data_IF_942728517081
#
_entry.id   IF_942728517081
#
_cell.length_a   1.000
_cell.length_b   1.000
_cell.length_c   1.000
_cell.angle_alpha   90.00
_cell.angle_beta   90.00
_cell.angle_gamma   90.00
#
_symmetry.space_group_name_H-M   'P 1'
#
loop_
_entity.id
_entity.type
_entity.pdbx_description
1 polymer ?
#
# COMPACT_ATOMS: atom_id res chain seq x y z
N UNK A 1 31.54 9.00 -1.26
CA UNK A 1 30.77 7.25 -0.95
C UNK A 1 29.24 7.94 -1.54
N UNK A 2 28.97 8.03 -2.43
CA UNK A 2 27.95 8.64 -3.34
C UNK A 2 26.90 7.24 -4.00
N UNK A 3 25.95 6.91 -2.98
CA UNK A 3 25.23 6.01 -3.29
C UNK A 3 24.09 5.91 -3.99
N UNK A 4 23.13 4.94 -4.47
CA UNK A 4 22.45 4.98 -4.95
C UNK A 4 21.31 5.26 -3.81
N UNK A 5 21.63 4.99 -2.64
CA UNK A 5 20.93 4.81 -1.19
C UNK A 5 21.13 6.33 -0.36
N UNK A 6 21.91 7.39 -1.54
CA UNK A 6 22.49 9.06 -0.26
C UNK A 6 20.91 9.46 0.04
N UNK A 7 20.60 9.67 1.72
CA UNK A 7 19.40 10.57 1.89
C UNK A 7 18.53 9.51 2.32
N UNK A 8 18.10 8.08 1.99
CA UNK A 8 17.30 6.83 2.48
C UNK A 8 17.43 6.35 3.90
N UNK A 9 18.58 7.01 4.08
CA UNK A 9 19.13 6.14 5.40
C UNK A 9 19.81 4.71 5.39
N UNK A 10 20.00 3.70 6.33
CA UNK A 10 20.36 2.54 5.84
C UNK A 10 19.56 1.44 5.99
N UNK A 11 18.23 2.34 5.39
CA UNK A 11 16.94 0.49 5.25
C UNK A 11 15.93 1.32 4.26
N UNK A 12 15.35 0.57 3.14
CA UNK A 12 14.60 1.21 2.24
C UNK A 12 13.62 0.10 2.04
N UNK A 13 12.56 0.65 1.45
CA UNK A 13 12.09 -0.35 0.31
C UNK A 13 12.31 -0.32 -0.88
N UNK A 14 12.52 0.80 -1.44
CA UNK A 14 13.15 0.69 -2.62
C UNK A 14 14.14 2.09 -2.77
N UNK A 15 14.94 2.24 -3.98
CA UNK A 15 15.68 3.40 -3.85
C UNK A 15 15.35 4.73 -4.55
N UNK A 16 13.84 4.58 -4.94
CA UNK A 16 13.78 5.72 -5.68
C UNK A 16 11.96 5.61 -6.63
N UNK A 17 11.22 6.48 -6.76
CA UNK A 17 9.69 6.66 -6.64
C UNK A 17 9.37 5.83 -8.27
N UNK A 18 10.38 5.82 -9.34
CA UNK A 18 10.62 5.18 -10.28
C UNK A 18 11.12 3.91 -10.51
N UNK A 19 11.42 3.24 -9.52
CA UNK A 19 11.21 1.82 -9.14
C UNK A 19 10.47 1.14 -9.67
N UNK A 20 9.22 1.38 -8.88
CA UNK A 20 7.48 1.03 -8.57
C UNK A 20 7.35 1.58 -9.65
N UNK A 21 6.93 3.00 -9.77
CA UNK A 21 6.54 3.87 -10.65
C UNK A 21 7.57 4.33 -12.67
N UNK A 22 7.96 3.27 -12.76
CA UNK A 22 8.38 3.05 -14.30
C UNK A 22 7.32 4.23 -15.07
N UNK A 23 8.32 5.24 -15.95
CA UNK A 23 7.07 6.10 -16.68
C UNK A 23 6.17 6.59 -16.46
N UNK A 24 6.41 6.80 -14.86
CA UNK A 24 5.23 7.36 -13.88
C UNK A 24 3.83 6.90 -14.09
N UNK A 25 4.40 5.32 -14.63
CA UNK A 25 2.67 4.42 -14.47
C UNK A 25 3.05 3.31 -13.69
N UNK A 26 2.18 2.21 -14.26
CA UNK A 26 2.24 1.09 -13.33
C UNK A 26 3.76 0.25 -14.07
N UNK A 27 3.71 -0.48 -12.48
CA UNK A 27 4.96 -1.71 -12.89
C UNK A 27 4.60 -2.74 -13.72
N UNK A 28 6.06 -3.09 -14.39
CA UNK A 28 5.16 -4.51 -15.45
C UNK A 28 5.44 -5.53 -14.50
N UNK A 29 4.96 -6.89 -15.33
CA UNK A 29 4.82 -8.16 -14.97
C UNK A 29 6.25 -8.82 -14.60
N UNK A 30 6.35 -9.55 -13.48
CA UNK A 30 7.66 -10.15 -13.03
C UNK A 30 7.85 -11.27 -12.46
N UNK A 31 8.73 -11.87 -12.70
CA UNK A 31 8.89 -13.17 -12.37
C UNK A 31 9.06 -13.50 -10.83
N UNK A 32 10.09 -12.47 -9.89
CA UNK A 32 10.85 -12.60 -8.98
C UNK A 32 10.28 -10.71 -7.97
N UNK A 33 9.87 -11.01 -6.58
CA UNK A 33 10.18 -9.67 -6.20
C UNK A 33 11.38 -9.14 -6.08
N UNK A 34 12.09 -8.37 -6.46
CA UNK A 34 13.09 -8.19 -5.93
C UNK A 34 13.11 -6.06 -5.78
N UNK A 35 13.31 -5.57 -4.86
CA UNK A 35 13.44 -4.27 -4.69
C UNK A 35 14.75 -3.45 -5.81
N UNK A 36 15.49 -3.97 -5.85
CA UNK A 36 16.26 -3.35 -6.80
C UNK A 36 15.85 -3.45 -8.16
N UNK A 37 15.30 -3.74 -8.35
CA UNK A 37 14.67 -4.48 -10.00
C UNK A 37 13.86 -3.16 -10.56
N UNK A 38 14.22 -2.40 -11.28
CA UNK A 38 13.73 -1.38 -11.69
C UNK A 38 12.30 -1.85 -12.93
N UNK A 39 10.70 -1.24 -12.91
CA UNK A 39 10.40 -1.50 -13.23
C UNK A 39 9.00 -2.47 -12.61
N UNK A 40 9.68 -3.21 -11.43
CA UNK A 40 8.79 -4.01 -10.26
C UNK A 40 7.88 -3.13 -9.79
N UNK A 41 7.08 -3.30 -9.98
CA UNK A 41 5.30 -2.26 -9.86
C UNK A 41 5.15 -3.13 -8.73
N UNK A 42 5.75 -3.48 -7.60
CA UNK A 42 4.84 -4.41 -6.65
C UNK A 42 4.94 -3.92 -5.40
N UNK A 43 4.33 -3.95 -4.61
CA UNK A 43 4.35 -3.71 -2.70
C UNK A 43 4.11 -5.05 -2.41
N UNK A 44 5.06 -5.12 -1.83
CA UNK A 44 4.99 -6.71 -0.51
C UNK A 44 4.43 -6.06 0.41
N UNK A 45 3.38 -7.03 0.95
CA UNK A 45 2.47 -6.54 1.71
C UNK A 45 2.32 -8.22 3.08
N UNK A 46 2.66 -7.94 3.89
CA UNK A 46 3.08 -9.29 4.81
C UNK A 46 1.93 -9.38 5.68
N UNK A 47 0.93 -9.99 5.88
CA UNK A 47 -0.31 -10.47 6.91
C UNK A 47 -0.56 -11.30 7.86
N UNK A 48 -0.63 -11.34 8.69
CA UNK A 48 -1.45 -12.91 9.49
C UNK A 48 -2.75 -13.08 9.29
N UNK A 49 -2.84 -14.57 8.32
CA UNK A 49 -3.90 -15.24 7.56
C UNK A 49 -5.12 -15.35 8.32
N UNK A 50 -4.87 -15.30 10.01
CA UNK A 50 -6.25 -15.12 10.56
C UNK A 50 -6.58 -14.16 10.96
N UNK A 51 -6.37 -13.12 10.71
CA UNK A 51 -7.16 -11.77 10.95
C UNK A 51 -6.88 -10.73 10.20
N UNK A 52 -6.07 -10.83 8.64
CA UNK A 52 -5.48 -10.20 7.67
C UNK A 52 -4.86 -8.99 8.32
N UNK A 53 -4.68 -8.64 9.43
CA UNK A 53 -4.20 -7.80 9.41
C UNK A 53 -2.99 -8.08 9.50
N UNK A 54 -1.85 -6.50 9.39
CA UNK A 54 -0.44 -6.66 9.10
C UNK A 54 0.48 -7.15 10.12
N UNK A 55 1.46 -7.50 9.85
CA UNK A 55 2.82 -8.26 10.63
C UNK A 55 3.49 -6.81 11.25
N UNK A 56 2.86 -6.98 12.94
CA UNK A 56 4.00 -6.16 13.41
C UNK A 56 5.41 -5.08 13.48
N UNK A 57 6.13 -5.97 12.94
CA UNK A 57 7.23 -5.69 13.11
C UNK A 57 7.65 -5.66 11.49
N UNK A 58 7.07 -5.89 10.35
CA UNK A 58 6.96 -5.32 9.40
C UNK A 58 5.75 -4.97 8.13
N UNK A 59 5.08 -4.00 9.44
CA UNK A 59 3.34 -3.52 8.89
C UNK A 59 3.72 -2.82 7.55
N UNK A 60 2.25 -2.61 6.79
CA UNK A 60 2.88 -1.95 5.43
C UNK A 60 3.87 -2.58 4.36
N UNK A 61 4.78 -1.59 3.73
CA UNK A 61 5.46 -2.13 2.96
C UNK A 61 6.73 -2.42 3.95
N UNK A 62 7.36 -3.46 4.09
CA UNK A 62 8.52 -3.88 4.64
C UNK A 62 9.76 -3.15 3.99
N UNK A 63 10.83 -2.73 4.68
CA UNK A 63 11.70 -2.63 3.85
C UNK A 63 13.00 -4.20 3.98
N UNK A 64 13.24 -4.23 2.60
CA UNK A 64 14.23 -5.29 1.79
C UNK A 64 15.57 -4.71 1.46
N UNK A 65 15.62 -3.61 1.65
CA UNK A 65 16.87 -2.92 1.34
C UNK A 65 17.78 -2.70 2.68
N UNK A 66 18.81 -3.00 2.53
CA UNK A 66 19.71 -2.26 4.17
C UNK A 66 21.21 -1.72 3.11
N UNK A 67 21.79 -0.79 3.60
CA UNK A 67 23.24 -0.83 3.48
C UNK A 67 23.91 -1.53 4.85
N UNK A 68 25.21 -2.40 5.11
CA UNK A 68 26.26 -2.53 5.66
C UNK A 68 26.43 -1.57 7.13
N UNK A 69 26.25 -1.90 8.08
CA UNK A 69 26.49 -3.40 8.11
C UNK A 69 24.93 -3.49 8.65
N UNK A 70 23.84 -2.68 8.37
CA UNK A 70 22.60 -3.40 8.27
C UNK A 70 21.98 -4.24 8.11
N UNK A 71 21.13 -5.34 8.52
CA UNK A 71 20.29 -6.21 7.84
C UNK A 71 18.77 -5.46 7.81
N UNK A 72 17.79 -6.28 6.42
CA UNK A 72 16.67 -5.42 6.43
C UNK A 72 15.79 -6.21 6.82
N UNK A 73 14.77 -5.84 7.47
CA UNK A 73 14.11 -6.40 7.94
C UNK A 73 13.15 -8.16 7.48
N UNK A 74 12.96 -7.99 6.19
CA UNK A 74 12.78 -8.78 5.39
C UNK A 74 13.79 -9.06 4.55
N UNK A 75 14.58 -10.52 3.87
CA UNK A 75 15.40 -10.69 3.47
C UNK A 75 14.54 -11.01 1.88
N UNK A 76 14.12 -10.37 0.77
CA UNK A 76 13.79 -10.92 -0.47
C UNK A 76 14.35 -12.64 -1.13
N UNK A 77 15.37 -12.74 -0.38
CA UNK A 77 15.93 -13.89 -1.01
C UNK A 77 14.76 -15.37 -0.49
N UNK A 78 14.32 -15.09 0.50
CA UNK A 78 13.12 -16.13 1.23
C UNK A 78 11.74 -15.82 0.46
N UNK A 79 11.40 -15.11 -0.29
CA UNK A 79 10.32 -15.05 -1.06
C UNK A 79 10.34 -15.93 -1.74
N UNK A 80 9.43 -16.53 -2.67
CA UNK A 80 9.55 -17.28 -3.54
C UNK A 80 9.59 -16.64 -4.94
N UNK A 81 9.23 -17.33 -5.86
CA UNK A 81 9.26 -16.78 -7.19
C UNK A 81 7.70 -16.62 -7.66
N UNK A 82 7.32 -15.15 -8.35
CA UNK A 82 5.95 -15.36 -8.49
C UNK A 82 5.42 -16.14 -9.40
N UNK A 83 4.29 -17.00 -9.36
CA UNK A 83 3.48 -17.51 -10.27
C UNK A 83 1.91 -16.85 -10.50
N UNK A 84 1.75 -16.60 -11.85
CA UNK A 84 0.53 -15.90 -12.42
C UNK A 84 -0.66 -17.00 -12.43
N UNK A 85 -1.42 -16.78 -11.21
CA UNK A 85 -2.48 -17.72 -11.39
C UNK A 85 -3.66 -16.82 -12.36
N UNK A 86 -4.64 -17.60 -12.77
CA UNK A 86 -5.90 -17.04 -13.35
C UNK A 86 -7.31 -17.19 -12.64
N UNK A 87 -8.07 -16.21 -12.65
CA UNK A 87 -9.10 -16.03 -11.98
C UNK A 87 -10.54 -15.82 -12.77
N UNK A 88 -11.75 -16.72 -12.47
CA UNK A 88 -13.09 -15.71 -12.78
C UNK A 88 -13.55 -15.11 -12.05
N UNK A 89 -14.01 -13.92 -12.86
CA UNK A 89 -14.77 -13.24 -11.81
C UNK A 89 -16.23 -13.53 -11.80
N UNK A 90 -17.03 -12.38 -11.30
CA UNK A 90 -18.57 -12.94 -10.53
C UNK A 90 -19.53 -12.93 -12.29
N UNK A 91 -18.62 -12.18 -13.20
CA UNK A 91 -19.35 -11.65 -14.97
C UNK A 91 -18.78 -13.09 -15.74
N UNK A 92 -18.10 -14.12 -15.17
CA UNK A 92 -17.42 -14.76 -15.78
C UNK A 92 -16.57 -14.61 -16.90
N UNK A 93 -15.68 -13.33 -16.51
CA UNK A 93 -14.53 -12.83 -17.91
C UNK A 93 -15.06 -12.23 -18.62
N UNK A 94 -16.93 -11.81 -18.78
CA UNK A 94 -16.53 -11.48 -20.08
C UNK A 94 -17.68 -9.81 -19.93
N UNK A 95 -17.01 -9.30 -20.96
CA UNK A 95 -17.94 -7.91 -20.94
C UNK A 95 -19.33 -8.09 -21.52
N UNK A 96 -20.09 -6.72 -21.81
CA UNK A 96 -21.59 -7.00 -21.52
C UNK A 96 -21.54 -6.94 -23.31
N UNK A 97 -20.87 -6.43 -24.09
CA UNK A 97 -20.52 -7.06 -25.48
C UNK A 97 -20.15 -8.50 -25.87
N UNK A 98 -20.06 -9.85 -24.82
CA UNK A 98 -19.40 -10.83 -24.93
C UNK A 98 -18.21 -11.19 -25.55
N UNK A 99 -17.02 -9.78 -25.51
CA UNK A 99 -15.84 -9.83 -25.54
C UNK A 99 -15.63 -10.42 -23.94
N UNK A 100 -14.07 -11.32 -24.21
CA UNK A 100 -13.83 -12.13 -23.05
C UNK A 100 -12.54 -11.21 -23.01
N UNK A 101 -11.93 -11.03 -21.15
CA UNK A 101 -10.92 -10.99 -20.82
C UNK A 101 -9.99 -12.14 -20.07
N UNK A 102 -8.97 -11.97 -19.99
CA UNK A 102 -8.51 -12.57 -19.03
C UNK A 102 -7.83 -12.00 -17.32
N UNK A 103 -8.24 -12.40 -16.55
CA UNK A 103 -7.75 -11.72 -15.10
C UNK A 103 -6.73 -12.80 -14.41
N UNK A 104 -5.98 -12.37 -14.05
CA UNK A 104 -4.66 -12.61 -13.14
C UNK A 104 -4.26 -12.19 -11.89
N UNK A 105 -3.55 -12.69 -11.36
CA UNK A 105 -3.04 -12.35 -9.61
C UNK A 105 -1.65 -13.16 -9.43
N UNK A 106 -0.91 -12.30 -9.00
CA UNK A 106 0.90 -12.88 -8.75
C UNK A 106 0.19 -13.60 -7.35
N UNK A 107 1.36 -14.79 -7.67
CA UNK A 107 0.92 -15.92 -6.35
C UNK A 107 2.41 -15.83 -5.71
N UNK A 108 2.44 -15.48 -4.45
CA UNK A 108 3.94 -16.35 -3.58
C UNK A 108 3.80 -16.16 -2.10
N UNK A 109 4.63 -16.93 -1.73
CA UNK A 109 5.22 -17.05 -0.34
C UNK A 109 6.14 -16.59 0.20
N UNK A 110 6.34 -17.28 1.56
CA UNK A 110 7.82 -16.31 1.98
C UNK A 110 8.34 -17.05 3.09
N UNK A 111 9.23 -17.72 3.72
CA UNK A 111 9.69 -18.58 4.21
C UNK A 111 10.17 -18.02 5.78
N UNK A 112 10.42 -18.40 7.11
CA UNK A 112 10.75 -18.28 8.28
C UNK A 112 11.96 -17.46 8.02
N UNK A 113 13.44 -17.97 7.16
CA UNK A 113 14.31 -17.40 7.22
C UNK A 113 14.34 -16.26 6.49
N UNK A 114 13.31 -15.67 5.95
CA UNK A 114 13.13 -14.15 5.49
C UNK A 114 13.04 -13.24 6.17
N UNK A 115 12.80 -13.65 7.67
CA UNK A 115 12.54 -12.35 8.90
C UNK A 115 13.88 -12.46 9.49
N UNK A 116 14.38 -11.27 10.02
CA UNK A 116 15.41 -11.17 10.83
C UNK A 116 14.92 -11.49 11.46
N UNK A 117 14.30 -11.12 12.19
CA UNK A 117 13.59 -11.29 13.67
C UNK A 117 12.41 -12.04 14.11
N UNK A 118 11.62 -12.62 14.87
CA UNK A 118 10.65 -13.10 15.43
C UNK A 118 9.31 -12.93 14.45
N UNK A 119 8.82 -13.40 13.73
CA UNK A 119 7.38 -12.92 13.23
C UNK A 119 6.70 -12.71 14.67
N UNK A 120 5.69 -11.25 15.02
CA UNK A 120 4.87 -11.02 16.00
C UNK A 120 3.72 -11.00 15.40
N UNK A 121 2.22 -11.13 15.88
CA UNK A 121 1.32 -10.81 15.26
C UNK A 121 0.59 -10.29 16.43
N UNK A 122 -0.60 -9.55 15.98
CA UNK A 122 -1.13 -9.16 17.16
C UNK A 122 -3.16 -9.71 17.18
N UNK A 123 -3.15 -10.77 17.90
CA UNK A 123 -4.44 -11.53 17.73
C UNK A 123 -5.43 -11.37 19.28
N UNK A 124 -6.72 -10.71 19.18
CA UNK A 124 -7.37 -10.80 20.28
C UNK A 124 -6.61 -9.80 21.24
N UNK A 125 -6.29 -8.64 20.72
CA UNK A 125 -5.48 -7.08 22.18
C UNK A 125 -3.85 -7.94 22.16
N UNK A 126 -3.47 -9.54 22.26
CA UNK A 126 -2.12 -10.00 22.44
C UNK A 126 -1.31 -10.07 21.45
N UNK A 127 0.14 -9.91 21.62
CA UNK A 127 0.79 -10.43 20.99
C UNK A 127 1.46 -11.52 20.68
N UNK A 128 1.47 -12.06 20.09
CA UNK A 128 2.19 -13.48 19.61
C UNK A 128 2.92 -13.49 18.57
N UNK A 129 3.93 -14.12 19.36
CA UNK A 129 4.97 -14.63 18.36
C UNK A 129 4.56 -16.33 17.61
N UNK A 130 4.65 -16.25 16.21
CA UNK A 130 4.58 -17.18 15.40
C UNK A 130 5.79 -18.03 14.98
N UNK A 131 5.81 -19.63 15.33
CA UNK A 131 6.85 -20.33 15.82
C UNK A 131 7.51 -20.47 14.44
N UNK A 132 8.71 -20.67 13.93
CA UNK A 132 9.15 -20.72 12.42
C UNK A 132 8.63 -21.62 11.89
N UNK A 133 8.60 -22.65 11.84
CA UNK A 133 7.71 -23.70 11.50
C UNK A 133 6.38 -23.71 11.06
N UNK A 134 5.47 -23.05 11.36
CA UNK A 134 4.68 -22.34 11.40
C UNK A 134 3.67 -21.17 10.49
N UNK A 135 5.24 -20.25 10.08
CA UNK A 135 5.27 -19.30 9.40
C UNK A 135 4.56 -19.07 7.74
N UNK A 136 4.51 -20.25 7.56
CA UNK A 136 4.84 -21.05 6.09
C UNK A 136 2.76 -20.75 5.67
N UNK A 137 2.47 -21.69 7.05
CA UNK A 137 1.30 -21.84 7.25
C UNK A 137 0.03 -20.45 7.69
N UNK A 138 0.65 -19.80 8.76
CA UNK A 138 0.02 -18.88 9.54
C UNK A 138 0.35 -17.08 8.44
N UNK A 139 0.79 -16.66 7.93
CA UNK A 139 1.81 -15.36 7.67
C UNK A 139 1.33 -15.89 6.13
N UNK A 140 0.60 -14.68 5.64
CA UNK A 140 0.14 -14.50 4.04
C UNK A 140 1.16 -13.49 3.40
N UNK A 141 1.82 -13.80 2.50
CA UNK A 141 2.64 -12.68 1.72
C UNK A 141 1.42 -12.15 0.38
N UNK A 142 1.62 -10.91 0.14
CA UNK A 142 0.65 -10.59 -1.79
C UNK A 142 1.88 -9.59 -1.94
N UNK A 143 0.97 -9.48 -3.25
CA UNK A 143 2.35 -8.51 -3.89
C UNK A 143 0.90 -7.44 -4.65
N UNK A 144 0.87 -6.04 -3.84
CA UNK A 144 -0.06 -5.53 -4.99
C UNK A 144 0.87 -4.26 -5.56
N UNK A 145 -0.19 -4.52 -6.75
CA UNK A 145 0.30 -3.56 -7.99
C UNK A 145 -0.03 -2.07 -7.69
N UNK A 146 1.24 -1.20 -8.08
CA UNK A 146 1.18 0.13 -7.79
C UNK A 146 0.65 0.69 -8.47
N UNK A 147 -0.04 1.59 -8.67
CA UNK A 147 -0.43 2.61 -9.33
C UNK A 147 0.20 3.77 -10.17
N UNK A 148 -0.63 4.11 -11.29
CA UNK A 148 0.45 5.58 -11.96
C UNK A 148 0.05 6.50 -11.64
N UNK A 149 1.48 7.25 -11.24
CA UNK A 149 1.49 8.59 -10.62
C UNK A 149 1.63 9.43 -11.69
N UNK A 150 1.38 10.02 -12.91
CA UNK A 150 1.00 10.59 -14.09
C UNK A 150 -0.40 11.67 -13.67
N UNK A 151 0.21 12.88 -13.80
CA UNK A 151 -1.49 13.63 -13.22
C UNK A 151 -0.87 13.98 -11.69
N UNK A 152 -0.73 13.50 -10.90
CA UNK A 152 -0.55 13.88 -9.39
C UNK A 152 0.07 15.40 -9.15
N UNK A 153 1.15 15.88 -10.12
CA UNK A 153 0.98 17.39 -10.20
C UNK A 153 -0.24 18.23 -10.74
N UNK A 154 -0.81 17.77 -11.37
CA UNK A 154 -2.37 18.53 -11.70
C UNK A 154 -3.32 18.40 -10.41
N UNK A 155 -3.04 17.56 -9.57
CA UNK A 155 -3.92 16.96 -8.49
C UNK A 155 -3.37 18.29 -7.48
N UNK A 156 -2.18 17.99 -7.55
CA UNK A 156 -1.74 19.10 -5.73
C UNK A 156 -1.53 20.06 -6.26
N UNK A 157 -1.85 20.95 -7.88
CA UNK A 157 -2.65 21.85 -8.13
C UNK A 157 -3.73 22.47 -7.95
N UNK A 158 -4.91 21.46 -7.45
CA UNK A 158 -6.09 22.12 -7.23
C UNK A 158 -6.42 22.79 -5.52
N UNK A 159 -6.38 23.88 -5.66
CA UNK A 159 -6.47 24.77 -4.24
C UNK A 159 -7.57 24.48 -3.48
N UNK A 160 -7.35 24.09 -2.30
CA UNK A 160 -7.53 23.40 -0.98
C UNK A 160 -9.30 24.21 -0.63
N UNK A 161 -9.60 25.07 -1.49
CA UNK A 161 -10.93 26.20 -1.53
C UNK A 161 -11.58 25.56 -2.44
N UNK A 162 -10.89 24.93 -3.53
CA UNK A 162 -12.11 24.10 -4.67
C UNK A 162 -12.44 22.41 -3.87
N UNK A 163 -11.67 22.36 -3.27
CA UNK A 163 -11.32 20.69 -2.85
C UNK A 163 -12.73 21.06 -1.68
N UNK A 164 -12.53 21.66 -0.64
CA UNK A 164 -13.57 22.57 0.41
C UNK A 164 -15.01 22.98 -0.44
N UNK A 165 -15.06 23.79 -1.31
CA UNK A 165 -16.43 23.48 -2.44
C UNK A 165 -17.23 22.37 -2.57
N UNK A 166 -16.10 21.53 -3.32
CA UNK A 166 -16.91 20.50 -3.83
C UNK A 166 -17.40 19.15 -2.54
N UNK A 167 -16.27 19.51 -1.42
CA UNK A 167 -17.67 18.69 -0.18
C UNK A 167 -18.73 19.22 0.45
N UNK A 168 -18.75 20.44 0.60
CA UNK A 168 -19.87 21.22 0.58
C UNK A 168 -20.97 21.03 0.04
N UNK A 169 -20.63 20.98 -1.38
CA UNK A 169 -21.57 20.93 -2.86
C UNK A 169 -22.32 18.87 -2.53
N UNK A 170 -21.21 18.54 -2.41
CA UNK A 170 -21.91 16.94 -1.45
C UNK A 170 -22.90 16.91 -0.55
N UNK A 171 -22.20 17.59 0.76
CA UNK A 171 -22.86 17.55 1.93
C UNK A 171 -24.31 17.93 1.19
N UNK A 172 -24.67 19.42 0.66
CA UNK A 172 -25.82 19.63 0.23
C UNK A 172 -26.53 19.13 -0.51
N UNK A 173 -26.46 18.19 -1.52
CA UNK A 173 -26.91 17.09 -2.36
C UNK A 173 -27.35 16.12 -1.43
N UNK A 174 -26.19 15.37 -0.66
CA UNK A 174 -26.71 14.54 0.34
C UNK A 174 -27.64 14.80 1.48
N UNK A 175 -27.62 15.54 2.31
CA UNK A 175 -28.72 16.10 3.31
C UNK A 175 -29.90 16.50 2.13
N UNK A 176 -29.53 16.69 1.13
CA UNK A 176 -31.33 17.20 0.54
C UNK A 176 -31.80 15.63 0.24
N UNK A 177 -31.04 15.03 -0.35
CA UNK A 177 -32.04 13.32 -0.16
C UNK A 177 -31.89 12.56 1.20
N UNK A 178 -31.83 13.27 2.45
CA UNK A 178 -31.93 12.31 3.60
C UNK A 178 -30.80 11.45 4.08
N UNK A 179 -30.02 11.46 3.02
CA UNK A 179 -28.56 10.94 3.59
C UNK A 179 -27.31 11.64 4.64
N UNK A 180 -27.57 11.79 5.76
CA UNK A 180 -26.67 12.74 6.41
C UNK A 180 -25.58 12.04 7.26
N UNK A 181 -25.21 10.90 6.52
CA UNK A 181 -23.55 9.81 7.03
C UNK A 181 -23.30 9.47 6.01
N UNK A 182 -23.44 10.21 4.38
CA UNK A 182 -23.18 9.36 3.29
C UNK A 182 -21.40 9.65 2.88
N UNK A 183 -20.58 10.92 3.88
CA UNK A 183 -19.57 11.64 3.70
C UNK A 183 -18.91 10.93 4.79
N UNK A 184 -17.49 10.43 5.04
CA UNK A 184 -16.74 10.12 6.01
C UNK A 184 -16.46 10.97 7.61
N UNK A 185 -17.29 10.67 8.20
CA UNK A 185 -16.46 11.63 9.30
C UNK A 185 -15.40 11.61 9.84
N UNK A 186 -14.92 10.87 9.49
CA UNK A 186 -13.69 10.68 10.14
C UNK A 186 -12.59 12.05 9.40
N UNK A 187 -13.70 12.59 8.36
CA UNK A 187 -13.06 13.45 7.45
C UNK A 187 -13.35 14.96 7.90
N UNK A 188 -14.67 14.66 7.33
CA UNK A 188 -15.83 15.70 7.25
C UNK A 188 -16.56 15.53 8.04
N UNK A 189 -17.33 16.72 8.63
CA UNK A 189 -18.61 16.90 9.25
C UNK A 189 -19.62 17.39 8.42
N UNK A 190 -20.48 16.68 7.39
CA UNK A 190 -21.22 16.87 6.87
C UNK A 190 -22.25 17.97 7.18
N UNK A 191 -22.74 17.93 8.57
CA UNK A 191 -23.79 18.67 8.90
C UNK A 191 -23.47 20.09 9.27
N UNK A 192 -22.03 20.11 10.00
CA UNK A 192 -21.64 21.52 9.98
C UNK A 192 -20.81 21.80 8.68
N UNK A 193 -20.50 21.16 7.37
CA UNK A 193 -20.02 21.47 6.20
C UNK A 193 -18.31 22.35 6.93
N UNK A 194 -17.86 21.42 7.64
CA UNK A 194 -16.45 21.32 7.32
C UNK A 194 -15.44 20.73 7.54
N UNK A 195 -14.26 20.70 7.19
CA UNK A 195 -13.04 19.77 8.07
C UNK A 195 -13.04 18.87 9.61
N UNK A 196 -12.81 18.14 9.75
CA UNK A 196 -12.61 17.82 11.31
C UNK A 196 -11.14 17.87 11.50
N UNK A 197 -11.14 18.36 12.70
CA UNK A 197 -9.73 18.60 13.12
C UNK A 197 -8.51 17.44 13.14
N UNK A 198 -8.82 16.15 13.08
CA UNK A 198 -8.23 14.94 12.36
C UNK A 198 -7.20 14.99 11.55
N UNK A 199 -7.59 15.34 10.65
CA UNK A 199 -6.91 15.13 9.41
C UNK A 199 -6.12 16.95 8.64
N UNK A 200 -6.23 17.91 9.70
CA UNK A 200 -5.34 19.25 9.47
C UNK A 200 -3.76 18.59 9.29
N UNK A 201 -3.41 18.60 8.50
CA UNK A 201 -2.02 18.36 8.35
C UNK A 201 -0.93 19.48 8.74
N UNK A 202 -0.58 20.21 9.94
CA UNK A 202 0.27 21.32 9.70
C UNK A 202 2.05 20.72 9.56
N UNK A 203 2.48 21.70 8.52
CA UNK A 203 3.25 21.52 7.87
C UNK A 203 4.47 21.94 9.40
N UNK A 204 5.18 21.48 9.80
CA UNK A 204 6.08 21.56 10.92
C UNK A 204 7.25 22.14 10.33
N UNK A 205 7.19 23.90 10.57
CA UNK A 205 7.97 24.93 10.75
C UNK A 205 7.65 26.56 9.62
N UNK A 206 6.57 26.37 9.13
CA UNK A 206 5.85 27.44 8.15
C UNK A 206 4.52 27.50 8.97
N UNK A 207 3.60 27.15 9.84
CA UNK A 207 2.50 27.47 10.61
C UNK A 207 1.58 27.28 9.38
N UNK A 208 1.59 26.57 8.06
CA UNK A 208 0.42 26.62 6.93
C UNK A 208 -0.16 25.44 7.66
N UNK A 209 -1.36 25.40 7.27
CA UNK A 209 -2.39 23.92 7.98
C UNK A 209 -2.53 23.57 6.12
N UNK A 210 -2.78 22.43 5.82
CA UNK A 210 -3.39 21.79 4.20
C UNK A 210 -4.48 20.84 4.92
N UNK A 211 -5.83 21.04 3.69
CA UNK A 211 -6.62 19.66 4.25
C UNK A 211 -6.20 18.81 3.52
#
# INVERSE_FOLDING_TARGET
>A
KDGAFTGLGPLAVRPGCLYCHPNYGHGKRQERYRATDMGNGYLLVIYDKKTDAYVMSVAGMPQTMATKPFKAPVDEAGISPIEWKTYVDEWGNKFPDGETYELIYPEVSISADAFYAPVVVKRDGQMVTIPADQVADEIGVKLESTIGIYGTGLTDAIPDEEITKQWIKESEYYNSIGKTDALNPAYWDQAGMKWTNKYKNTVQGNGTEYV
#
